data_IF_285352180306
#
_entry.id   IF_285352180306
#
_cell.length_a   1.000
_cell.length_b   1.000
_cell.length_c   1.000
_cell.angle_alpha   90.00
_cell.angle_beta   90.00
_cell.angle_gamma   90.00
#
_symmetry.space_group_name_H-M   'P 1'
#
loop_
_entity.id
_entity.type
_entity.pdbx_description
1 polymer ?
#
# COMPACT_ATOMS: atom_id res chain seq x y z
N UNK A 1 73.71 15.41 13.63
CA UNK A 1 73.21 16.14 12.88
C UNK A 1 71.99 15.84 11.40
N UNK A 2 72.78 14.78 10.57
CA UNK A 2 72.22 14.16 9.76
C UNK A 2 71.16 13.01 9.55
N UNK A 3 71.39 12.10 11.13
CA UNK A 3 70.64 10.99 11.59
C UNK A 3 68.83 11.46 11.75
N UNK A 4 69.24 12.42 12.59
CA UNK A 4 67.60 12.78 12.81
C UNK A 4 66.72 13.97 11.78
N UNK A 5 67.38 14.21 11.32
CA UNK A 5 66.75 14.44 9.67
C UNK A 5 66.36 13.41 8.24
N UNK A 6 66.78 12.34 8.76
CA UNK A 6 66.41 11.62 7.79
C UNK A 6 65.62 10.17 9.12
N UNK A 7 65.36 10.33 10.20
CA UNK A 7 64.16 9.58 10.89
C UNK A 7 63.03 10.43 10.64
N UNK A 8 63.27 12.13 10.88
CA UNK A 8 61.90 12.83 10.36
C UNK A 8 61.00 12.72 9.13
N UNK A 9 62.41 13.07 8.02
CA UNK A 9 61.86 12.09 6.71
C UNK A 9 61.18 10.80 6.47
N UNK A 10 61.53 9.81 7.52
CA UNK A 10 61.26 8.72 7.11
C UNK A 10 59.42 8.43 8.12
N UNK A 11 59.58 9.71 9.01
CA UNK A 11 58.29 9.30 9.66
C UNK A 11 57.07 10.51 9.11
N UNK A 12 57.73 11.68 8.44
CA UNK A 12 57.27 12.17 7.55
C UNK A 12 56.77 11.66 6.01
N UNK A 13 57.27 10.82 6.06
CA UNK A 13 57.18 9.24 5.23
C UNK A 13 55.82 8.05 5.28
N UNK A 14 55.94 7.86 6.63
CA UNK A 14 55.56 6.99 7.20
C UNK A 14 53.67 7.59 7.70
N UNK A 15 53.83 8.33 8.49
CA UNK A 15 52.84 9.41 8.24
C UNK A 15 52.15 9.88 7.23
N UNK A 16 52.81 9.92 6.34
CA UNK A 16 51.96 10.13 4.63
C UNK A 16 51.41 9.21 3.72
N UNK A 17 51.64 7.55 4.95
CA UNK A 17 51.02 6.68 4.28
C UNK A 17 49.78 5.85 4.88
N UNK A 18 49.14 6.67 5.80
CA UNK A 18 48.11 5.95 6.47
C UNK A 18 46.95 6.93 6.18
N UNK A 19 46.51 6.94 5.03
CA UNK A 19 44.97 7.09 4.25
C UNK A 19 44.44 6.30 3.02
N UNK A 20 45.57 4.79 3.39
CA UNK A 20 45.21 4.28 1.86
C UNK A 20 44.22 3.03 2.15
N UNK A 21 43.38 2.69 3.54
CA UNK A 21 42.24 2.31 3.90
C UNK A 21 41.18 2.21 4.43
N UNK A 22 40.87 3.00 4.29
CA UNK A 22 39.45 3.90 4.89
C UNK A 22 38.32 4.19 4.25
N UNK A 23 38.42 3.78 2.55
CA UNK A 23 37.47 3.72 1.58
C UNK A 23 36.36 2.52 1.72
N UNK A 24 35.04 2.99 2.72
CA UNK A 24 34.42 2.03 3.14
C UNK A 24 34.03 0.61 1.69
N UNK A 25 34.10 -0.55 1.76
CA UNK A 25 33.47 -1.46 0.93
C UNK A 25 31.83 -1.56 0.38
N UNK A 26 31.26 -0.21 1.28
CA UNK A 26 29.61 -0.30 1.10
C UNK A 26 29.71 0.59 0.22
N UNK A 27 30.68 1.91 0.21
CA UNK A 27 30.57 3.13 -0.43
C UNK A 27 31.17 2.92 -1.98
N UNK A 28 32.36 2.08 -2.14
CA UNK A 28 32.78 1.82 -3.16
C UNK A 28 31.66 0.31 -4.18
N UNK A 29 30.17 0.07 -3.40
CA UNK A 29 29.51 -0.57 -4.22
C UNK A 29 28.38 0.45 -4.34
N UNK A 30 28.73 1.33 -3.73
CA UNK A 30 27.17 2.38 -3.85
C UNK A 30 27.67 3.03 -5.32
N UNK A 31 29.09 3.43 -5.52
CA UNK A 31 29.29 4.45 -6.63
C UNK A 31 29.29 3.49 -7.61
N UNK A 32 29.57 2.08 -7.75
CA UNK A 32 29.97 1.04 -9.09
C UNK A 32 28.38 1.08 -9.21
N UNK A 33 27.19 0.67 -8.20
CA UNK A 33 25.82 0.65 -8.17
C UNK A 33 25.10 2.21 -9.06
N UNK A 34 25.58 3.44 -8.82
CA UNK A 34 25.42 4.51 -9.55
C UNK A 34 25.74 5.10 -10.60
N UNK A 35 26.82 4.20 -11.46
CA UNK A 35 26.79 3.85 -12.54
C UNK A 35 26.34 4.12 -13.68
N UNK A 36 25.07 3.35 -13.23
CA UNK A 36 24.34 1.99 -14.44
C UNK A 36 22.62 2.80 -13.77
N UNK A 37 22.33 2.94 -12.66
CA UNK A 37 21.24 3.55 -12.03
C UNK A 37 21.01 4.89 -11.52
N UNK A 38 20.21 5.71 -12.48
CA UNK A 38 20.16 7.25 -12.75
C UNK A 38 19.39 7.61 -11.54
N UNK A 39 18.67 6.90 -11.06
CA UNK A 39 17.77 7.50 -9.54
C UNK A 39 18.94 7.41 -8.44
N UNK A 40 19.93 6.34 -8.58
CA UNK A 40 21.36 6.45 -7.50
C UNK A 40 21.90 7.72 -7.98
N UNK A 41 22.00 8.30 -8.98
CA UNK A 41 23.19 8.82 -9.60
C UNK A 41 22.79 10.59 -9.37
N UNK A 42 21.05 10.50 -9.37
CA UNK A 42 20.69 11.82 -8.82
C UNK A 42 20.14 11.92 -7.44
N UNK A 43 20.42 10.95 -6.56
CA UNK A 43 20.75 10.73 -4.88
C UNK A 43 22.11 11.08 -4.87
N UNK A 44 23.16 10.84 -5.55
CA UNK A 44 24.52 10.91 -5.02
C UNK A 44 24.67 12.46 -5.00
N UNK A 45 24.41 12.48 -6.67
CA UNK A 45 25.27 13.82 -6.97
C UNK A 45 26.69 14.17 -7.43
N UNK A 46 26.99 15.32 -6.36
CA UNK A 46 28.62 15.20 -6.12
C UNK A 46 29.30 14.47 -4.98
N UNK A 47 28.40 13.56 -4.30
CA UNK A 47 29.04 13.19 -3.25
C UNK A 47 29.69 11.60 -3.83
N UNK A 48 29.69 11.14 -5.03
CA UNK A 48 30.16 10.04 -4.89
C UNK A 48 32.05 9.92 -4.62
N UNK A 49 32.43 10.79 -3.84
CA UNK A 49 34.00 10.31 -3.76
C UNK A 49 34.17 10.74 -2.12
N UNK A 50 33.06 11.24 -1.57
CA UNK A 50 33.02 10.78 -0.01
C UNK A 50 32.44 10.32 0.80
N UNK A 51 32.57 9.25 1.58
CA UNK A 51 31.76 8.13 1.80
C UNK A 51 30.59 8.84 2.63
N UNK A 52 30.84 9.96 4.12
CA UNK A 52 30.44 10.64 4.68
C UNK A 52 29.50 11.50 4.50
N UNK A 53 29.41 11.81 2.98
CA UNK A 53 28.52 12.92 2.40
C UNK A 53 27.79 11.81 1.71
N UNK A 54 28.22 10.59 1.10
CA UNK A 54 26.64 9.64 0.43
C UNK A 54 26.27 9.25 1.54
N UNK A 55 26.63 8.98 2.82
CA UNK A 55 25.59 8.33 3.62
C UNK A 55 24.99 9.47 4.14
N UNK A 56 25.37 10.58 4.09
CA UNK A 56 24.63 11.73 4.85
C UNK A 56 23.43 12.31 3.69
N UNK A 57 23.57 12.26 2.30
CA UNK A 57 22.31 12.31 1.39
C UNK A 57 21.30 11.27 1.19
N UNK A 58 21.95 9.82 1.50
CA UNK A 58 21.48 9.04 1.73
C UNK A 58 20.16 8.78 2.92
N UNK A 59 20.64 8.95 4.07
CA UNK A 59 19.40 9.72 4.77
C UNK A 59 18.72 10.86 5.10
N UNK A 60 19.42 11.75 4.47
CA UNK A 60 18.60 12.84 4.37
C UNK A 60 17.48 12.90 3.06
N UNK A 61 17.74 11.52 2.12
CA UNK A 61 16.32 11.43 1.30
C UNK A 61 15.74 10.61 1.90
N UNK A 62 16.18 9.76 2.54
CA UNK A 62 15.56 8.08 3.41
C UNK A 62 14.51 9.38 4.21
N UNK A 63 14.90 10.50 4.88
CA UNK A 63 14.15 11.18 5.56
C UNK A 63 12.78 12.24 5.12
N UNK A 64 13.43 12.83 3.71
CA UNK A 64 12.38 13.32 2.97
C UNK A 64 11.49 12.57 2.08
N UNK A 65 11.74 11.57 1.72
CA UNK A 65 10.69 10.55 1.28
C UNK A 65 10.10 10.12 2.62
N UNK A 66 9.86 9.91 3.59
CA UNK A 66 10.00 9.41 4.89
C UNK A 66 8.86 10.20 5.19
N UNK A 67 8.94 11.85 5.56
CA UNK A 67 8.35 12.86 5.44
C UNK A 67 7.17 12.89 4.53
N UNK A 68 7.64 13.01 3.42
CA UNK A 68 6.40 12.83 1.74
C UNK A 68 5.58 11.74 2.13
N UNK A 69 6.10 10.58 2.76
CA UNK A 69 5.59 8.91 3.36
C UNK A 69 4.42 9.57 4.06
N UNK A 70 4.85 10.63 5.18
CA UNK A 70 3.83 11.67 6.19
C UNK A 70 3.68 12.87 5.40
N UNK A 71 2.84 12.51 4.31
CA UNK A 71 1.44 13.55 4.13
C UNK A 71 0.48 13.98 5.33
N UNK A 72 0.31 14.93 5.74
CA UNK A 72 -0.57 15.21 6.86
C UNK A 72 -1.96 14.33 6.91
N UNK A 73 -2.26 13.54 7.62
CA UNK A 73 -3.13 12.64 7.29
C UNK A 73 -4.58 13.08 7.11
N UNK A 74 -5.29 13.21 6.41
CA UNK A 74 -6.60 13.37 5.81
C UNK A 74 -7.69 12.64 6.46
N UNK A 75 -7.46 11.65 6.84
CA UNK A 75 -8.53 10.66 7.36
C UNK A 75 -9.36 10.69 8.89
N UNK A 76 -9.36 10.12 9.30
CA UNK A 76 -10.10 10.41 10.71
C UNK A 76 -9.62 9.75 11.99
N UNK A 77 -10.01 10.22 13.08
CA UNK A 77 -9.48 9.77 14.23
C UNK A 77 -10.39 8.74 14.77
N UNK A 78 -11.28 8.70 14.74
CA UNK A 78 -12.19 8.22 15.00
C UNK A 78 -12.17 6.54 14.05
N UNK A 79 -13.13 5.35 14.58
CA UNK A 79 -12.41 3.93 13.98
C UNK A 79 -13.69 4.58 13.39
N UNK A 80 -13.92 4.12 12.01
CA UNK A 80 -14.82 3.43 10.90
C UNK A 80 -16.01 2.64 12.05
N UNK A 81 -17.29 2.31 12.00
CA UNK A 81 -18.47 1.42 12.26
C UNK A 81 -18.48 0.74 10.95
N UNK A 82 -18.46 -0.88 11.14
CA UNK A 82 -19.00 -1.78 10.54
C UNK A 82 -20.16 -2.33 10.78
N UNK A 83 -20.88 -2.60 9.78
CA UNK A 83 -22.62 -3.31 9.83
C UNK A 83 -22.92 -4.10 9.17
N UNK A 84 -23.39 -5.06 9.17
CA UNK A 84 -24.80 -6.04 8.48
C UNK A 84 -25.77 -5.65 8.39
N UNK A 85 -26.50 -5.48 7.32
CA UNK A 85 -28.09 -5.33 7.20
C UNK A 85 -28.69 -5.99 6.34
N UNK A 86 -29.65 -6.71 6.63
CA UNK A 86 -30.34 -7.92 5.38
C UNK A 86 -28.78 -8.27 4.46
N UNK A 87 -27.78 -8.52 4.71
CA UNK A 87 -27.03 -8.47 3.98
C UNK A 87 -27.16 -9.82 3.00
N UNK A 88 -27.20 -9.93 1.44
CA UNK A 88 -27.10 -11.29 0.62
C UNK A 88 -25.61 -11.34 -0.22
N UNK A 89 -25.35 -12.34 -0.19
CA UNK A 89 -23.79 -11.83 -1.18
C UNK A 89 -23.75 -12.27 -2.45
N UNK A 90 -25.33 -12.70 -2.73
CA UNK A 90 -25.66 -12.74 -4.59
C UNK A 90 -25.77 -11.25 -5.34
N UNK A 91 -26.77 -10.54 -3.82
CA UNK A 91 -27.40 -9.19 -4.71
C UNK A 91 -27.28 -8.60 -3.46
N UNK A 92 -26.56 -7.77 -3.26
CA UNK A 92 -26.20 -6.22 -2.33
C UNK A 92 -25.47 -5.27 -2.88
N UNK A 93 -25.81 -4.19 -2.14
CA UNK A 93 -25.30 -3.24 -2.30
C UNK A 93 -24.25 -2.74 -0.78
N UNK A 94 -23.20 -2.54 -1.33
CA UNK A 94 -22.06 -1.76 -0.06
C UNK A 94 -22.20 -0.74 0.42
N UNK A 95 -22.28 0.47 0.93
CA UNK A 95 -22.60 1.59 1.24
C UNK A 95 -21.53 2.36 2.23
N UNK A 96 -20.53 3.41 2.25
CA UNK A 96 -20.13 4.21 2.59
C UNK A 96 -20.40 5.56 2.76
N UNK A 97 -20.34 6.01 4.45
CA UNK A 97 -20.44 7.55 4.69
C UNK A 97 -19.21 8.33 5.34
N UNK A 98 -19.25 9.07 4.50
CA UNK A 98 -18.00 10.44 5.24
C UNK A 98 -17.69 11.31 5.76
N UNK A 99 -17.24 11.25 6.55
CA UNK A 99 -17.46 12.97 7.48
C UNK A 99 -17.65 14.46 6.43
N UNK A 100 -16.84 13.85 5.57
CA UNK A 100 -16.98 15.07 4.57
C UNK A 100 -17.15 14.79 3.06
N UNK A 101 -17.47 15.40 2.24
CA UNK A 101 -17.94 15.06 0.34
C UNK A 101 -16.63 14.40 0.44
N UNK A 102 -15.91 13.45 -0.39
CA UNK A 102 -14.75 12.88 -0.79
C UNK A 102 -14.55 13.77 -2.18
N UNK A 103 -13.19 14.33 -2.23
CA UNK A 103 -12.68 15.02 -3.20
C UNK A 103 -12.46 14.20 -4.43
N UNK A 104 -12.26 14.63 -5.86
CA UNK A 104 -12.30 13.79 -7.22
C UNK A 104 -11.21 12.98 -7.12
N UNK A 105 -9.81 12.94 -5.90
CA UNK A 105 -8.49 12.36 -5.73
C UNK A 105 -9.36 11.27 -4.68
N UNK A 106 -10.17 11.38 -4.20
CA UNK A 106 -10.60 10.36 -3.07
C UNK A 106 -11.68 9.26 -3.92
N UNK A 107 -12.39 10.06 -4.42
CA UNK A 107 -13.25 8.90 -5.47
C UNK A 107 -12.43 8.20 -6.28
N UNK A 108 -11.30 8.46 -7.11
CA UNK A 108 -10.73 7.43 -7.66
C UNK A 108 -9.55 6.68 -7.17
N UNK A 109 -9.05 6.99 -5.77
CA UNK A 109 -8.71 6.41 -4.83
C UNK A 109 -9.71 4.74 -4.44
N UNK A 110 -10.85 5.40 -3.77
CA UNK A 110 -12.26 4.29 -3.47
C UNK A 110 -12.29 3.49 -4.61
N UNK A 111 -12.69 4.05 -5.83
CA UNK A 111 -12.75 3.05 -7.09
C UNK A 111 -11.56 2.61 -7.19
N UNK A 112 -10.21 3.05 -7.36
CA UNK A 112 -9.17 2.42 -7.30
C UNK A 112 -9.27 0.90 -6.40
N UNK A 113 -9.67 0.96 -5.47
CA UNK A 113 -9.66 -0.12 -4.11
C UNK A 113 -10.33 -1.32 -4.57
N UNK A 114 -11.91 -0.60 -5.13
CA UNK A 114 -13.00 -1.55 -5.41
C UNK A 114 -12.84 -1.93 -6.91
N UNK A 115 -11.95 -2.01 -7.75
CA UNK A 115 -11.66 -2.49 -9.04
C UNK A 115 -10.28 -3.47 -8.62
N UNK A 116 -9.34 -3.20 -7.68
CA UNK A 116 -8.67 -4.06 -7.42
C UNK A 116 -9.40 -5.25 -6.64
N UNK A 117 -10.13 -4.65 -5.94
CA UNK A 117 -10.75 -5.77 -4.74
C UNK A 117 -11.28 -6.74 -5.47
N UNK A 118 -12.08 -6.74 -6.61
CA UNK A 118 -12.79 -7.15 -7.82
C UNK A 118 -11.89 -7.99 -8.95
N UNK A 119 -11.20 -7.78 -8.99
CA UNK A 119 -9.94 -8.08 -9.63
C UNK A 119 -9.16 -9.62 -8.97
N UNK A 120 -8.67 -9.20 -8.44
CA UNK A 120 -8.29 -10.43 -7.10
C UNK A 120 -9.84 -11.22 -7.00
N UNK A 121 -10.53 -10.96 -6.56
CA UNK A 121 -12.02 -11.99 -6.51
C UNK A 121 -12.10 -12.86 -7.61
N UNK A 122 -12.00 -12.24 -8.51
CA UNK A 122 -12.45 -12.94 -9.80
C UNK A 122 -11.58 -14.21 -10.63
N UNK A 123 -10.35 -13.70 -9.95
CA UNK A 123 -9.04 -14.87 -10.37
C UNK A 123 -9.08 -15.68 -9.31
N UNK A 124 -9.92 -15.55 -8.44
CA UNK A 124 -10.03 -16.64 -7.30
C UNK A 124 -9.10 -16.24 -5.64
N UNK A 125 -8.45 -14.94 -6.35
CA UNK A 125 -7.23 -14.70 -4.70
C UNK A 125 -8.34 -14.82 -3.42
N UNK A 126 -9.71 -15.10 -3.21
CA UNK A 126 -10.31 -14.63 -1.98
C UNK A 126 -10.46 -16.68 -1.47
N UNK A 127 -9.68 -17.68 -1.99
CA UNK A 127 -10.11 -18.67 -1.37
C UNK A 127 -9.14 -18.99 -0.15
N UNK A 128 -9.91 -19.17 0.78
CA UNK A 128 -9.51 -18.94 2.04
C UNK A 128 -8.74 -20.76 2.60
N UNK A 129 -9.73 -21.60 1.48
CA UNK A 129 -9.45 -23.00 1.65
C UNK A 129 -7.73 -23.44 1.06
N UNK A 130 -7.36 -21.93 0.46
CA UNK A 130 -5.87 -22.36 -0.13
C UNK A 130 -5.16 -21.03 0.61
N UNK A 131 -5.04 -20.61 1.91
CA UNK A 131 -4.30 -19.42 2.65
C UNK A 131 -3.24 -20.49 3.64
N UNK A 132 -2.92 -21.18 2.95
CA UNK A 132 -2.07 -22.23 3.48
C UNK A 132 -1.24 -21.50 4.59
N UNK A 133 -0.49 -19.98 4.18
CA UNK A 133 0.48 -19.63 4.99
C UNK A 133 0.03 -18.81 6.69
N UNK A 134 -1.26 -18.66 6.18
CA UNK A 134 -2.21 -17.91 7.53
C UNK A 134 -2.85 -19.14 8.18
N UNK A 135 -2.66 -20.59 7.76
CA UNK A 135 -3.27 -21.84 8.74
C UNK A 135 -1.81 -22.37 8.92
N UNK A 136 -0.37 -21.82 9.03
CA UNK A 136 0.50 -22.31 9.35
C UNK A 136 0.39 -22.35 10.94
N UNK A 137 1.45 -23.44 11.54
CA UNK A 137 1.64 -22.76 12.75
C UNK A 137 2.11 -21.84 13.09
N UNK A 138 2.18 -21.10 14.52
CA UNK A 138 3.29 -20.13 14.77
C UNK A 138 5.01 -20.29 14.84
N UNK A 139 5.87 -19.72 14.12
CA UNK A 139 6.50 -19.79 13.94
C UNK A 139 7.36 -20.82 13.04
N UNK A 140 6.16 -21.38 12.46
CA UNK A 140 6.48 -22.59 10.92
C UNK A 140 7.65 -21.64 9.90
N UNK A 141 8.73 -21.91 9.35
CA UNK A 141 9.03 -21.66 8.44
C UNK A 141 8.08 -22.24 7.32
N UNK A 142 7.92 -20.27 6.85
CA UNK A 142 7.27 -20.24 5.09
C UNK A 142 7.18 -21.22 4.36
N UNK A 143 6.14 -21.67 3.83
CA UNK A 143 6.38 -22.91 2.73
C UNK A 143 4.91 -22.40 2.31
N UNK A 144 5.41 -23.40 0.81
CA UNK A 144 3.53 -23.38 0.15
C UNK A 144 3.72 -24.65 -0.65
N UNK A 145 3.00 -25.56 -0.59
CA UNK A 145 2.76 -26.98 -1.25
C UNK A 145 1.85 -26.53 -2.32
N UNK A 146 2.54 -27.00 -3.81
CA UNK A 146 1.62 -27.31 -4.68
C UNK A 146 0.63 -28.45 -4.66
N UNK A 147 0.43 -29.65 -3.74
CA UNK A 147 -0.04 -30.10 -3.75
C UNK A 147 -1.61 -30.03 -3.04
N UNK A 148 -1.38 -29.29 -1.88
CA UNK A 148 -2.68 -28.58 -1.10
C UNK A 148 -3.24 -27.06 -1.79
N UNK A 149 -2.27 -27.26 -3.07
CA UNK A 149 -2.85 -25.58 -3.70
C UNK A 149 -4.28 -26.30 -4.48
N UNK A 150 -3.70 -27.71 -5.11
CA UNK A 150 -4.45 -28.22 -6.20
C UNK A 150 -5.49 -28.89 -5.41
N UNK A 151 -5.44 -29.36 -4.45
CA UNK A 151 -6.68 -29.98 -3.07
C UNK A 151 -7.93 -28.96 -2.85
N UNK A 152 -6.98 -27.28 -2.62
CA UNK A 152 -8.11 -26.82 -2.06
C UNK A 152 -8.96 -25.83 -3.24
N UNK A 153 -8.22 -26.08 -4.47
CA UNK A 153 -8.89 -25.72 -5.89
C UNK A 153 -10.13 -26.96 -6.33
N UNK A 154 -9.54 -28.59 -5.66
CA UNK A 154 -10.40 -29.49 -6.46
C UNK A 154 -11.87 -29.16 -5.50
N UNK A 155 -12.10 -28.64 -3.80
CA UNK A 155 -12.99 -28.61 -3.15
C UNK A 155 -13.75 -27.35 -3.01
N UNK A 156 -12.95 -26.67 -4.29
CA UNK A 156 -14.31 -25.16 -5.02
C UNK A 156 -13.49 -24.44 -5.67
N UNK A 157 -14.28 -23.71 -6.46
CA UNK A 157 -13.56 -22.44 -6.90
C UNK A 157 -14.65 -21.41 -6.30
N UNK A 158 -13.94 -20.47 -5.67
CA UNK A 158 -14.11 -19.38 -4.57
C UNK A 158 -14.11 -17.81 -5.94
N UNK A 159 -15.48 -17.28 -6.43
CA UNK A 159 -15.29 -16.84 -7.86
C UNK A 159 -16.09 -15.46 -7.07
N UNK A 160 -15.67 -14.35 -7.17
CA UNK A 160 -15.88 -12.78 -7.14
C UNK A 160 -17.26 -12.56 -8.61
N UNK A 161 -17.71 -12.90 -8.73
CA UNK A 161 -18.96 -12.88 -10.20
C UNK A 161 -19.19 -11.48 -10.27
N UNK A 162 -19.41 -10.40 -10.08
CA UNK A 162 -19.75 -9.34 -10.52
C UNK A 162 -19.65 -7.89 -9.64
N UNK A 163 -19.68 -6.99 -10.25
CA UNK A 163 -19.74 -5.60 -8.94
C UNK A 163 -19.93 -4.79 -10.39
N UNK A 164 -21.12 -3.41 -9.32
CA UNK A 164 -21.68 -2.39 -10.42
C UNK A 164 -20.31 -1.13 -10.22
N UNK A 165 -20.52 -0.05 -10.65
CA UNK A 165 -19.72 1.03 -10.39
C UNK A 165 -19.58 1.67 -9.49
N UNK A 166 -18.83 2.76 -8.57
CA UNK A 166 -19.02 3.49 -7.43
C UNK A 166 -19.69 4.40 -7.40
N UNK A 167 -20.42 4.58 -7.11
CA UNK A 167 -21.65 6.05 -7.11
C UNK A 167 -21.59 6.45 -5.98
N UNK A 168 -21.57 8.04 -6.22
CA UNK A 168 -21.32 8.66 -5.34
C UNK A 168 -22.04 10.00 -4.97
N UNK A 169 -22.92 10.25 -4.09
CA UNK A 169 -24.25 11.43 -3.79
C UNK A 169 -23.34 11.85 -2.24
N UNK A 170 -23.32 13.25 -2.78
CA UNK A 170 -22.89 13.74 -1.41
C UNK A 170 -21.29 13.57 -0.68
N UNK A 171 -21.99 12.96 0.52
CA UNK A 171 -20.99 12.34 1.67
C UNK A 171 -21.73 10.72 1.95
N UNK A 172 -22.33 10.26 0.93
CA UNK A 172 -22.46 8.56 0.58
C UNK A 172 -22.13 8.52 -0.36
N UNK A 173 -21.20 7.01 -0.57
CA UNK A 173 -21.01 6.28 -1.94
C UNK A 173 -21.49 4.32 -1.57
N UNK A 174 -22.43 4.22 -2.35
CA UNK A 174 -22.93 2.95 -2.92
C UNK A 174 -21.92 2.21 -3.86
N UNK A 175 -21.78 0.65 -3.91
CA UNK A 175 -21.71 -0.08 -5.16
C UNK A 175 -22.70 -1.26 -5.23
N UNK A 176 -23.22 -1.83 -6.10
CA UNK A 176 -23.76 -3.24 -6.31
C UNK A 176 -22.64 -4.53 -6.20
N UNK A 177 -22.74 -5.49 -5.45
CA UNK A 177 -22.26 -6.60 -5.46
C UNK A 177 -22.99 -7.88 -5.85
N UNK A 178 -22.17 -8.77 -6.35
CA UNK A 178 -22.26 -10.81 -6.54
C UNK A 178 -21.05 -10.89 -6.14
N UNK A 179 -20.85 -11.57 -4.59
CA UNK A 179 -19.58 -12.21 -4.41
C UNK A 179 -19.60 -13.42 -5.38
N UNK A 180 -20.82 -13.87 -5.51
CA UNK A 180 -20.64 -15.56 -6.12
C UNK A 180 -20.63 -16.35 -5.19
N UNK A 181 -18.98 -17.23 -5.43
CA UNK A 181 -18.96 -17.92 -4.24
C UNK A 181 -17.36 -17.57 -3.68
N UNK A 182 -17.26 -16.32 -3.60
CA UNK A 182 -15.87 -15.73 -2.91
C UNK A 182 -15.98 -15.74 -1.37
N UNK A 183 -15.32 -16.51 -0.58
CA UNK A 183 -15.26 -16.46 0.70
C UNK A 183 -15.17 -15.22 1.25
N UNK A 184 -15.52 -15.21 3.02
CA UNK A 184 -15.25 -14.12 3.24
C UNK A 184 -14.23 -13.37 3.84
N UNK A 185 -13.41 -14.01 3.79
CA UNK A 185 -11.50 -13.39 3.53
C UNK A 185 -11.60 -12.04 2.67
N UNK A 186 -12.73 -11.93 1.37
CA UNK A 186 -12.89 -10.93 0.77
C UNK A 186 -13.16 -9.60 1.52
N UNK A 187 -14.38 -9.95 2.19
CA UNK A 187 -14.79 -9.01 3.40
C UNK A 187 -13.77 -8.70 4.21
N UNK A 188 -13.34 -9.33 5.01
CA UNK A 188 -11.82 -9.12 6.02
C UNK A 188 -10.80 -8.19 4.79
N UNK A 189 -10.40 -8.60 4.31
CA UNK A 189 -9.83 -7.50 3.45
C UNK A 189 -10.16 -5.90 2.94
N UNK A 190 -11.16 -6.18 2.32
CA UNK A 190 -12.27 -5.24 2.20
C UNK A 190 -12.43 -4.32 3.17
N UNK A 191 -12.50 -4.61 4.71
CA UNK A 191 -13.12 -3.83 5.72
C UNK A 191 -11.81 -3.29 6.29
N UNK A 192 -10.80 -3.95 6.35
CA UNK A 192 -9.28 -4.03 6.66
C UNK A 192 -8.82 -2.59 5.95
N UNK A 193 -8.54 -2.90 4.35
CA UNK A 193 -8.42 -1.81 3.62
C UNK A 193 -8.90 -0.38 3.68
N UNK A 194 -10.26 -0.55 4.10
CA UNK A 194 -11.22 0.48 3.74
C UNK A 194 -10.99 1.21 5.89
N UNK A 195 -10.81 0.61 6.72
CA UNK A 195 -10.16 1.03 7.71
C UNK A 195 -9.15 1.84 7.66
N UNK A 196 -7.86 1.38 7.26
CA UNK A 196 -6.77 2.32 6.56
C UNK A 196 -7.10 3.12 5.74
N UNK A 197 -7.59 3.32 4.88
CA UNK A 197 -8.20 4.37 4.23
C UNK A 197 -8.95 5.48 5.04
N UNK A 198 -9.66 5.40 5.73
CA UNK A 198 -10.39 6.10 6.38
C UNK A 198 -9.63 6.62 7.79
N UNK A 199 -8.47 6.01 7.96
CA UNK A 199 -7.06 6.76 9.28
C UNK A 199 -6.45 7.63 8.11
N UNK A 200 -6.15 7.41 7.51
CA UNK A 200 -4.73 7.63 6.79
C UNK A 200 -5.09 8.92 5.50
N UNK A 201 -6.36 8.71 4.80
CA UNK A 201 -6.87 9.62 3.58
C UNK A 201 -7.82 10.49 4.00
N UNK A 202 -8.94 9.39 3.94
CA UNK A 202 -10.59 9.95 3.73
C UNK A 202 -11.38 9.12 4.84
N UNK A 203 -11.59 10.24 5.79
CA UNK A 203 -12.35 9.95 7.01
C UNK A 203 -13.29 9.58 6.58
N UNK A 204 -13.87 8.12 6.68
CA UNK A 204 -15.07 7.21 6.57
C UNK A 204 -15.87 6.57 8.29
N UNK A 205 -17.11 7.15 8.12
CA UNK A 205 -17.96 7.14 9.22
C UNK A 205 -18.44 5.91 9.47
N UNK A 206 -18.86 4.76 8.23
CA UNK A 206 -19.79 3.57 8.71
C UNK A 206 -19.62 2.61 6.89
N UNK A 207 -19.09 1.86 7.25
CA UNK A 207 -19.29 0.87 6.01
C UNK A 207 -20.96 -0.10 6.33
N UNK A 208 -21.61 -0.48 5.46
CA UNK A 208 -22.29 -1.24 5.58
C UNK A 208 -22.73 -1.82 4.51
N UNK A 209 -22.57 -3.11 5.04
CA UNK A 209 -23.31 -4.27 3.95
C UNK A 209 -24.26 -4.59 3.97
N UNK A 210 -24.98 -4.37 3.13
CA UNK A 210 -26.23 -4.57 2.73
C UNK A 210 -27.37 -3.12 2.73
N UNK A 211 -28.88 -4.04 2.80
CA UNK A 211 -29.64 -2.39 2.96
C UNK A 211 -30.04 -1.73 1.93
N UNK A 212 -30.95 -1.41 1.41
CA UNK A 212 -31.96 -1.11 0.15
C UNK A 212 -32.12 0.66 0.30
N UNK A 213 -32.21 1.07 1.46
CA UNK A 213 -32.42 2.47 1.66
C UNK A 213 -31.81 3.08 2.81
N UNK A 214 -30.38 3.83 2.59
CA UNK A 214 -29.27 4.39 3.57
C UNK A 214 -29.12 5.94 3.95
N UNK A 215 -29.34 6.65 4.75
CA UNK A 215 -29.35 8.28 5.17
C UNK A 215 -29.85 8.54 4.08
N UNK A 216 -29.38 9.97 3.45
CA UNK A 216 -30.41 10.61 2.07
C UNK A 216 -30.25 10.53 0.88
N UNK A 217 -29.96 9.09 0.37
CA UNK A 217 -29.57 8.69 -0.69
C UNK A 217 -30.91 8.67 -1.32
N UNK A 218 -30.49 9.40 -2.71
CA UNK A 218 -32.04 10.19 -3.67
C UNK A 218 -31.98 9.07 -4.84
N UNK A 219 -32.49 7.99 -5.07
CA UNK A 219 -32.74 7.01 -6.42
C UNK A 219 -32.66 7.76 -7.40
N UNK A 220 -33.31 9.17 -7.46
CA UNK A 220 -33.64 9.86 -8.73
C UNK A 220 -32.43 10.44 -9.23
N UNK A 221 -31.80 11.01 -8.07
CA UNK A 221 -30.16 11.93 -8.30
C UNK A 221 -28.84 10.75 -9.35
N UNK A 222 -29.08 10.96 -10.41
CA UNK A 222 -27.86 9.88 -11.69
C UNK A 222 -27.30 10.86 -12.65
N UNK A 223 -27.53 12.53 -12.18
CA UNK A 223 -27.05 13.65 -13.17
C UNK A 223 -25.65 14.30 -12.40
N UNK A 224 -24.64 14.48 -13.44
CA UNK A 224 -24.00 15.04 -12.54
C UNK A 224 -23.94 16.90 -12.13
N UNK A 225 -24.77 17.35 -12.94
CA UNK A 225 -24.94 18.53 -12.43
C UNK A 225 -25.83 18.24 -11.19
N UNK A 226 -26.18 17.47 -11.04
CA UNK A 226 -27.29 17.51 -9.13
C UNK A 226 -26.22 16.77 -8.42
N UNK A 227 -25.15 16.80 -8.69
CA UNK A 227 -24.01 16.15 -7.78
C UNK A 227 -23.63 14.87 -7.59
N UNK A 228 -24.25 13.86 -8.72
CA UNK A 228 -23.89 12.58 -9.04
C UNK A 228 -22.30 12.38 -9.42
N UNK A 229 -21.70 11.66 -8.64
CA UNK A 229 -20.41 10.59 -9.77
C UNK A 229 -20.48 9.59 -9.67
N UNK A 230 -20.12 8.98 -10.65
CA UNK A 230 -19.84 7.45 -10.66
C UNK A 230 -18.09 7.00 -11.08
N UNK A 231 -17.62 6.35 -10.95
CA UNK A 231 -16.31 5.73 -11.17
C UNK A 231 -16.82 4.07 -11.40
N UNK A 232 -16.07 3.92 -12.76
CA UNK A 232 -16.25 2.57 -13.63
C UNK A 232 -15.43 1.85 -13.11
N UNK A 233 -15.67 0.34 -12.78
CA UNK A 233 -14.84 -0.70 -12.48
C UNK A 233 -14.66 -1.59 -14.03
#
# INVERSE_FOLDING_TARGET
MQFLAEERKRREMEEGNENDGNYPEWATNVEDSARDDEELQEIMGDALEDPEAMKRRVENRVQRKSRDILESKKGSVNPMAVSFRDFDALDSHIWLEFYTRPTDKDVELIGSIFRSWFVLGRLGGFNAMNMQLTSSAPNAPLSYSQEKAKEAQEIGDTFFHNIGDVEFQDNWARLWVDLGTSDPVSLDMLINTLANLSSDHVGIKQLVFGGKNLGDWDEDLITEEAGYRSYKI
#
